data_IF_474904872648
#
_entry.id   IF_474904872648
#
_cell.length_a   1.000
_cell.length_b   1.000
_cell.length_c   1.000
_cell.angle_alpha   90.00
_cell.angle_beta   90.00
_cell.angle_gamma   90.00
#
_symmetry.space_group_name_H-M   'P 1'
#
loop_
_entity.id
_entity.type
_entity.pdbx_description
1 polymer ?
#
# COMPACT_ATOMS: atom_id res chain seq x y z
N UNK A 1 5.52 -3.67 -10.33
CA UNK A 1 5.79 -4.04 -11.72
C UNK A 1 4.90 -3.41 -13.19
N UNK A 2 5.70 -2.62 -14.08
CA UNK A 2 4.99 -2.51 -14.67
C UNK A 2 4.35 -3.54 -15.74
N UNK A 3 2.92 -3.24 -16.42
CA UNK A 3 2.30 -4.27 -17.17
C UNK A 3 3.33 -4.17 -18.67
N UNK A 4 4.04 -3.60 -18.74
CA UNK A 4 4.98 -3.92 -19.79
C UNK A 4 5.82 -4.92 -19.65
N UNK A 5 6.75 -5.03 -18.49
CA UNK A 5 7.37 -6.37 -17.92
C UNK A 5 6.96 -7.43 -18.11
N UNK A 6 5.52 -7.45 -18.09
CA UNK A 6 4.78 -8.71 -18.05
C UNK A 6 4.21 -9.30 -19.21
N UNK A 7 4.14 -8.01 -20.59
CA UNK A 7 4.08 -8.21 -22.07
C UNK A 7 4.96 -9.72 -22.46
N UNK A 8 6.71 -8.88 -22.24
CA UNK A 8 7.28 -9.16 -23.16
C UNK A 8 7.93 -11.21 -21.99
N UNK A 9 7.43 -11.05 -20.83
CA UNK A 9 7.44 -12.46 -19.91
C UNK A 9 6.49 -13.89 -21.01
N UNK A 10 5.01 -13.09 -21.03
CA UNK A 10 4.24 -13.89 -21.21
C UNK A 10 4.54 -14.29 -22.89
N UNK A 11 5.17 -13.46 -23.47
CA UNK A 11 5.55 -13.50 -25.13
C UNK A 11 6.21 -14.93 -25.12
N UNK A 12 7.82 -15.03 -24.01
CA UNK A 12 8.62 -15.80 -24.30
C UNK A 12 7.77 -17.29 -23.91
N UNK A 13 6.78 -17.32 -22.79
CA UNK A 13 6.11 -18.19 -22.97
C UNK A 13 5.40 -19.07 -24.05
N UNK A 14 4.78 -17.67 -24.80
CA UNK A 14 3.82 -18.01 -25.78
C UNK A 14 4.86 -18.81 -26.82
N UNK A 15 5.98 -18.27 -27.04
CA UNK A 15 6.79 -18.83 -28.09
C UNK A 15 7.17 -20.42 -27.61
N UNK A 16 7.81 -20.49 -26.42
CA UNK A 16 7.72 -21.65 -25.97
C UNK A 16 6.89 -22.87 -26.19
N UNK A 17 5.22 -22.44 -26.11
CA UNK A 17 4.39 -22.84 -25.71
C UNK A 17 3.60 -23.67 -27.51
N UNK A 18 3.76 -23.02 -28.57
CA UNK A 18 3.66 -22.65 -29.52
C UNK A 18 4.70 -23.81 -30.22
N UNK A 19 6.40 -23.43 -30.04
CA UNK A 19 6.93 -24.37 -30.47
C UNK A 19 7.05 -25.71 -30.29
N UNK A 20 6.57 -26.36 -29.32
CA UNK A 20 6.38 -27.34 -29.03
C UNK A 20 5.47 -27.98 -29.55
N UNK A 21 4.28 -26.99 -30.07
CA UNK A 21 3.08 -27.83 -31.00
C UNK A 21 3.43 -27.59 -32.20
N UNK A 22 4.27 -26.92 -33.15
CA UNK A 22 4.44 -26.52 -34.18
C UNK A 22 5.42 -27.59 -34.74
N UNK A 23 6.37 -27.80 -33.94
CA UNK A 23 7.58 -28.71 -33.99
C UNK A 23 7.52 -30.26 -34.64
N UNK A 24 6.06 -30.61 -34.25
CA UNK A 24 5.86 -31.74 -35.33
C UNK A 24 5.40 -32.14 -36.69
N UNK A 25 5.26 -30.28 -36.86
CA UNK A 25 4.54 -29.76 -38.42
C UNK A 25 6.01 -29.23 -39.35
N UNK A 26 7.19 -29.41 -38.38
CA UNK A 26 8.66 -28.83 -38.87
C UNK A 26 8.70 -27.18 -39.14
N UNK A 27 7.60 -26.45 -38.47
CA UNK A 27 7.60 -24.92 -38.26
C UNK A 27 8.26 -24.28 -36.79
N UNK A 28 9.11 -23.59 -36.93
CA UNK A 28 10.51 -23.34 -36.05
C UNK A 28 9.81 -21.54 -35.75
N UNK A 29 9.42 -21.41 -34.37
CA UNK A 29 8.87 -19.78 -34.13
C UNK A 29 10.07 -18.94 -33.51
N UNK A 30 10.21 -18.41 -34.39
CA UNK A 30 11.41 -17.57 -34.08
C UNK A 30 10.93 -16.10 -33.01
N UNK A 31 10.03 -15.77 -32.93
CA UNK A 31 9.55 -14.65 -32.00
C UNK A 31 7.46 -14.90 -31.95
N UNK A 32 7.33 -14.46 -30.65
CA UNK A 32 5.91 -14.23 -30.25
C UNK A 32 6.05 -12.78 -29.43
N UNK A 33 4.51 -11.76 -30.23
CA UNK A 33 4.43 -10.36 -29.69
C UNK A 33 3.42 -10.49 -29.38
N UNK A 34 2.69 -10.50 -28.82
CA UNK A 34 1.25 -9.67 -27.86
C UNK A 34 0.98 -8.31 -29.34
N UNK A 35 0.18 -8.11 -29.96
CA UNK A 35 -0.72 -6.93 -30.69
C UNK A 35 -0.77 -5.63 -30.20
N UNK A 36 -2.14 -6.42 -29.49
CA UNK A 36 -2.96 -5.60 -28.27
C UNK A 36 -3.43 -6.84 -27.48
N UNK A 37 -3.53 -5.69 -25.62
CA UNK A 37 -3.85 -6.20 -24.70
C UNK A 37 -4.88 -5.05 -24.86
N UNK A 38 -6.02 -5.27 -24.58
CA UNK A 38 -7.55 -4.69 -24.72
C UNK A 38 -8.06 -5.17 -23.47
N UNK A 39 -8.13 -4.43 -22.10
CA UNK A 39 -8.99 -5.28 -21.21
C UNK A 39 -10.05 -4.77 -21.61
N UNK A 40 -11.45 -5.26 -21.18
CA UNK A 40 -12.67 -4.63 -21.31
C UNK A 40 -12.94 -3.41 -20.65
N UNK A 41 -13.57 -2.66 -21.10
CA UNK A 41 -13.47 -0.83 -20.02
C UNK A 41 -13.94 -0.99 -19.03
N UNK A 42 -14.72 -2.09 -18.62
CA UNK A 42 -15.33 -2.07 -17.45
C UNK A 42 -14.29 -2.99 -16.26
N UNK A 43 -13.94 -3.79 -16.43
CA UNK A 43 -12.98 -4.72 -15.84
C UNK A 43 -11.39 -4.05 -15.67
N UNK A 44 -11.11 -2.90 -16.44
CA UNK A 44 -9.94 -1.52 -16.33
C UNK A 44 -10.03 -0.78 -15.14
N UNK A 45 -11.49 -0.12 -15.36
CA UNK A 45 -12.00 0.74 -14.27
C UNK A 45 -12.12 -0.14 -12.89
N UNK A 46 -12.18 -0.86 -12.67
CA UNK A 46 -12.65 -1.46 -11.34
C UNK A 46 -11.32 -1.97 -11.35
N UNK A 47 -10.35 -2.65 -11.75
CA UNK A 47 -9.11 -3.18 -11.75
C UNK A 47 -7.91 -1.67 -11.17
N UNK A 48 -8.18 -0.75 -11.61
CA UNK A 48 -7.84 0.81 -11.76
C UNK A 48 -8.33 1.43 -10.18
N UNK A 49 -9.37 1.14 -9.72
CA UNK A 49 -10.22 1.51 -9.11
C UNK A 49 -9.42 0.24 -7.38
N UNK A 50 -9.27 -0.51 -7.72
CA UNK A 50 -8.35 -1.43 -6.42
C UNK A 50 -7.44 -1.19 -6.35
N UNK A 51 -6.48 -1.29 -7.80
CA UNK A 51 -4.83 -0.38 -7.22
C UNK A 51 -4.88 1.08 -6.96
N UNK A 52 -5.44 1.85 -6.93
CA UNK A 52 -5.47 2.91 -6.06
C UNK A 52 -5.96 2.41 -4.59
N UNK A 53 -7.32 2.11 -4.19
CA UNK A 53 -7.57 2.02 -3.26
C UNK A 53 -6.32 1.16 -2.38
N UNK A 54 -5.95 -0.04 -3.04
CA UNK A 54 -4.40 -0.38 -2.48
C UNK A 54 -3.37 0.53 -2.03
N UNK A 55 -3.03 1.72 -3.48
CA UNK A 55 -2.19 2.59 -2.95
C UNK A 55 -2.54 3.73 -1.54
N UNK A 56 -3.79 4.07 -2.02
CA UNK A 56 -4.25 4.74 -0.69
C UNK A 56 -4.09 3.94 0.67
N UNK A 57 -4.37 2.75 1.03
CA UNK A 57 -4.57 2.30 2.28
C UNK A 57 -2.82 2.16 2.70
N UNK A 58 -1.88 1.69 1.57
CA UNK A 58 -0.36 1.59 1.97
C UNK A 58 -0.10 2.82 2.20
N UNK A 59 -0.24 4.27 1.61
CA UNK A 59 -0.40 5.78 2.01
C UNK A 59 -0.80 5.31 3.40
N UNK A 60 -2.26 5.53 3.53
CA UNK A 60 -2.27 5.61 5.24
C UNK A 60 -1.61 4.56 6.40
N UNK A 61 -1.37 3.60 5.64
CA UNK A 61 -0.23 2.85 6.74
C UNK A 61 0.81 3.24 7.71
N UNK A 62 1.85 4.04 6.11
CA UNK A 62 3.07 4.37 6.53
C UNK A 62 2.73 5.94 7.32
N UNK A 63 1.69 6.61 6.95
CA UNK A 63 0.84 8.09 7.99
C UNK A 63 1.10 7.52 9.17
N UNK A 64 0.24 6.44 9.49
CA UNK A 64 0.06 6.15 11.01
C UNK A 64 1.11 5.47 11.36
N UNK A 65 2.10 4.45 10.99
CA UNK A 65 3.36 4.26 11.57
C UNK A 65 4.63 5.27 11.95
N UNK A 66 4.41 6.27 10.91
CA UNK A 66 5.05 7.43 11.73
C UNK A 66 4.33 8.58 12.66
N UNK A 67 3.00 8.60 12.72
CA UNK A 67 3.05 8.79 13.90
C UNK A 67 2.53 8.38 15.03
N UNK A 68 2.56 7.27 15.16
CA UNK A 68 2.83 6.43 16.37
C UNK A 68 4.55 6.56 16.82
N UNK A 69 5.69 6.33 16.07
CA UNK A 69 6.45 6.50 16.44
C UNK A 69 7.05 7.92 16.46
N UNK A 70 6.55 9.10 16.36
CA UNK A 70 6.27 10.77 16.59
C UNK A 70 6.16 10.56 17.78
N UNK A 71 4.60 10.34 18.47
CA UNK A 71 3.89 9.99 20.04
C UNK A 71 5.03 8.97 21.13
N UNK A 72 5.32 8.22 20.58
CA UNK A 72 6.40 7.57 21.35
C UNK A 72 7.79 7.94 22.23
N UNK A 73 8.26 8.82 20.84
CA UNK A 73 9.39 10.01 21.11
C UNK A 73 8.86 10.88 22.02
N UNK A 74 7.65 11.41 21.88
CA UNK A 74 7.43 12.48 22.74
C UNK A 74 7.18 12.09 23.98
N UNK A 75 6.37 10.85 24.71
CA UNK A 75 6.21 10.79 25.53
C UNK A 75 7.65 9.91 26.58
N UNK A 76 8.33 9.67 25.63
CA UNK A 76 10.22 9.25 26.13
C UNK A 76 10.74 10.33 26.63
N UNK A 77 10.43 11.44 25.98
CA UNK A 77 11.54 12.71 26.12
C UNK A 77 10.63 13.40 27.40
N UNK A 78 9.32 13.60 27.56
CA UNK A 78 8.68 14.09 28.75
C UNK A 78 8.37 13.58 30.05
N UNK A 79 8.69 11.90 30.29
CA UNK A 79 9.35 11.20 30.76
C UNK A 79 11.06 11.28 31.39
N UNK A 80 11.93 11.55 30.68
CA UNK A 80 13.29 11.93 30.70
C UNK A 80 13.65 12.99 31.31
N UNK A 81 12.90 14.38 30.83
CA UNK A 81 12.42 15.42 31.28
C UNK A 81 11.74 15.73 32.69
N UNK A 82 11.39 14.62 33.58
CA UNK A 82 10.65 14.46 34.51
C UNK A 82 9.23 15.67 34.28
N UNK A 83 9.54 16.06 33.09
CA UNK A 83 7.71 16.77 33.23
C UNK A 83 6.53 15.89 33.51
N UNK A 84 6.27 14.80 33.14
CA UNK A 84 4.97 13.60 33.51
C UNK A 84 5.60 12.35 33.20
N UNK A 85 5.17 11.49 34.34
CA UNK A 85 5.31 9.97 34.14
C UNK A 85 3.76 9.88 33.89
N UNK A 86 3.89 8.51 32.80
CA UNK A 86 2.54 7.86 31.92
C UNK A 86 2.36 6.64 32.68
N UNK A 87 1.08 6.29 33.28
CA UNK A 87 0.45 4.88 33.73
C UNK A 87 0.20 4.36 32.06
N UNK A 88 0.15 2.79 32.47
CA UNK A 88 -0.22 2.47 30.85
C UNK A 88 -1.60 2.62 30.30
N UNK A 89 -2.94 3.10 30.97
CA UNK A 89 -4.30 3.34 30.40
C UNK A 89 -3.69 4.79 30.10
N UNK A 90 -3.16 5.74 30.43
CA UNK A 90 -2.57 7.56 29.86
C UNK A 90 -1.83 7.03 28.82
N UNK A 91 -0.68 6.07 28.45
CA UNK A 91 -0.30 6.12 27.27
C UNK A 91 -1.06 5.25 26.38
N UNK A 92 -2.15 4.56 26.48
CA UNK A 92 -3.19 4.13 25.53
C UNK A 92 -3.76 5.19 25.18
N UNK A 93 -4.56 6.16 26.18
CA UNK A 93 -5.38 7.16 26.15
C UNK A 93 -4.74 8.19 24.54
N UNK A 94 -3.66 8.45 24.92
CA UNK A 94 -2.51 9.67 24.48
C UNK A 94 -2.33 8.98 23.31
N UNK A 95 -2.16 7.81 22.82
CA UNK A 95 -2.01 7.12 21.56
C UNK A 95 -3.05 7.25 20.82
N UNK A 96 -4.13 6.87 21.56
CA UNK A 96 -5.75 7.03 20.44
C UNK A 96 -6.38 8.53 20.61
N UNK A 97 -5.89 9.48 21.22
CA UNK A 97 -5.92 10.70 20.84
C UNK A 97 -4.61 11.69 19.61
N UNK A 98 -3.85 11.42 20.00
CA UNK A 98 -2.89 11.47 19.05
C UNK A 98 -2.98 10.90 17.61
N UNK A 99 -3.50 9.67 17.48
CA UNK A 99 -3.29 9.40 16.23
C UNK A 99 -4.79 9.47 15.73
N UNK A 100 -5.88 9.78 16.43
CA UNK A 100 -7.10 10.70 15.52
C UNK A 100 -6.72 11.96 15.18
N UNK A 101 -5.77 12.88 15.89
CA UNK A 101 -5.20 13.96 15.44
C UNK A 101 -4.18 13.48 14.31
N UNK A 102 -3.72 12.88 14.47
CA UNK A 102 -2.51 12.82 13.08
C UNK A 102 -3.39 12.51 11.75
N UNK A 103 -4.16 11.39 11.78
CA UNK A 103 -4.94 10.61 10.66
C UNK A 103 -5.98 11.58 10.52
N UNK A 104 -6.42 12.19 11.07
CA UNK A 104 -7.57 12.94 10.41
C UNK A 104 -7.34 14.07 9.37
N UNK A 105 -7.74 13.85 8.12
CA UNK A 105 -7.64 14.90 6.96
C UNK A 105 -8.32 16.32 7.28
N UNK A 106 -9.37 16.15 8.00
CA UNK A 106 -9.94 17.23 8.67
C UNK A 106 -9.95 17.86 10.04
N UNK A 107 -8.88 18.64 10.51
CA UNK A 107 -8.08 18.83 11.71
C UNK A 107 -9.06 18.49 12.33
N UNK A 108 -8.74 17.81 13.17
CA UNK A 108 -9.82 16.72 14.66
C UNK A 108 -9.54 17.47 16.02
N UNK A 109 -10.05 18.32 16.58
CA UNK A 109 -9.89 19.41 17.65
C UNK A 109 -10.03 18.45 18.80
N UNK A 110 -8.99 18.42 19.72
CA UNK A 110 -8.21 17.44 20.60
C UNK A 110 -9.38 17.65 21.65
N UNK A 111 -10.19 16.31 22.25
CA UNK A 111 -11.23 16.41 22.85
C UNK A 111 -9.86 16.57 24.14
N UNK A 112 -9.37 16.97 25.07
CA UNK A 112 -8.30 17.06 26.21
C UNK A 112 -9.53 17.02 26.99
N UNK A 113 -9.80 15.76 27.64
CA UNK A 113 -10.60 15.42 29.13
C UNK A 113 -9.01 15.90 30.31
N UNK A 114 -9.50 16.91 30.58
CA UNK A 114 -8.96 17.09 31.91
C UNK A 114 -10.47 17.20 32.94
N UNK A 115 -9.80 15.75 33.52
CA UNK A 115 -10.44 15.16 34.64
C UNK A 115 -11.09 16.22 35.29
N UNK A 116 -12.13 15.61 35.94
CA UNK A 116 -12.97 16.92 36.82
C UNK A 116 -12.37 15.31 38.33
#
# INVERSE_FOLDING_TARGET
TSLRGSTDLIGLRLKDELDGRLRGAGVEVLESRISSLSYAPEIAAAMLQRQQATAVVAARQKIVEGAVGMVELAMEQIAAKGIATFTAEQKAEMVTNLLVVLVSERGAQPVVSAGV
#
